data_IF_422846143678
#
_entry.id   IF_422846143678
#
_cell.length_a   1.000
_cell.length_b   1.000
_cell.length_c   1.000
_cell.angle_alpha   90.00
_cell.angle_beta   90.00
_cell.angle_gamma   90.00
#
_symmetry.space_group_name_H-M   'P 1'
#
loop_
_entity.id
_entity.type
_entity.pdbx_description
1 polymer ?
#
# COMPACT_ATOMS: atom_id res chain seq x y z
N UNK A 1 8.91 -9.86 -0.92
CA UNK A 1 8.26 -9.27 0.17
C UNK A 1 7.94 -8.02 0.22
N UNK A 2 6.79 -8.72 0.87
CA UNK A 2 5.42 -7.71 1.04
C UNK A 2 5.01 -6.52 1.99
N UNK A 3 4.85 -5.36 1.79
CA UNK A 3 4.28 -4.30 2.81
C UNK A 3 2.82 -4.28 2.99
N UNK A 4 2.63 -4.75 4.32
CA UNK A 4 1.12 -4.49 4.73
C UNK A 4 0.43 -3.14 4.77
N UNK A 5 -0.63 -2.95 4.16
CA UNK A 5 -0.70 -1.03 3.53
C UNK A 5 -2.27 -0.96 4.15
N UNK A 6 -2.38 0.09 4.54
CA UNK A 6 -3.81 0.45 4.23
C UNK A 6 -3.95 1.73 3.27
N UNK A 7 -4.74 1.11 2.15
CA UNK A 7 -4.53 2.23 0.84
C UNK A 7 -6.27 3.11 0.77
N UNK A 8 -6.17 4.37 0.98
CA UNK A 8 -7.47 5.05 0.89
C UNK A 8 -7.72 5.41 -0.46
N UNK A 9 -9.14 4.97 -0.71
CA UNK A 9 -9.22 4.90 -1.62
C UNK A 9 -10.38 6.18 -2.09
N UNK A 10 -10.36 7.04 -3.27
CA UNK A 10 -10.87 8.18 -3.16
C UNK A 10 -12.69 7.60 -3.11
N UNK A 11 -13.67 7.61 -2.31
CA UNK A 11 -15.08 8.19 -2.10
C UNK A 11 -15.17 7.09 -2.16
N UNK A 12 -14.40 6.01 -1.17
CA UNK A 12 -14.55 5.06 -1.21
C UNK A 12 -14.28 4.28 0.12
N UNK A 13 -14.37 2.96 0.55
CA UNK A 13 -13.66 2.82 2.04
C UNK A 13 -12.49 2.53 1.96
N UNK A 14 -11.48 2.36 2.92
CA UNK A 14 -9.81 1.80 2.53
C UNK A 14 -10.04 0.48 2.55
N UNK A 15 -9.14 0.30 2.11
CA UNK A 15 -8.52 -1.49 1.51
C UNK A 15 -7.25 -1.64 2.37
N UNK A 16 -7.74 -2.61 3.42
CA UNK A 16 -5.98 -3.39 4.24
C UNK A 16 -5.66 -4.41 2.79
N UNK A 17 -4.77 -4.40 2.84
CA UNK A 17 -3.61 -4.87 1.30
C UNK A 17 -2.35 -5.43 1.71
N UNK A 18 -1.54 -6.11 0.99
CA UNK A 18 -0.01 -6.21 1.48
C UNK A 18 0.22 -5.62 -0.25
N UNK A 19 1.52 -4.73 -0.20
CA UNK A 19 1.63 -4.41 -1.50
C UNK A 19 2.82 -5.68 -1.57
N UNK A 20 3.26 -5.49 -2.71
CA UNK A 20 4.88 -6.24 -3.37
C UNK A 20 6.29 -5.37 -2.92
N UNK A 21 6.02 -4.25 -2.90
CA UNK A 21 7.21 -3.24 -2.43
C UNK A 21 6.52 -2.10 -1.91
N UNK A 22 7.38 -1.68 -1.35
CA UNK A 22 6.87 0.37 -1.41
C UNK A 22 6.97 0.41 -2.48
N UNK A 23 5.64 1.19 -3.12
CA UNK A 23 5.29 2.05 -3.99
C UNK A 23 6.38 3.43 -4.81
N UNK A 24 6.66 3.62 -6.05
CA UNK A 24 7.83 4.00 -6.39
C UNK A 24 6.78 5.28 -6.59
N UNK A 25 7.25 6.89 -6.26
CA UNK A 25 6.34 7.80 -6.46
C UNK A 25 5.98 8.03 -8.20
N UNK A 26 6.87 7.16 -8.87
CA UNK A 26 6.77 7.61 -10.26
C UNK A 26 5.61 6.66 -11.59
N UNK A 27 5.35 5.57 -10.44
CA UNK A 27 4.57 4.56 -11.06
C UNK A 27 3.51 4.79 -11.19
N UNK A 28 2.64 4.46 -12.37
CA UNK A 28 1.84 4.82 -12.85
C UNK A 28 0.05 4.17 -12.07
N UNK A 29 0.53 3.22 -11.28
CA UNK A 29 -0.60 2.64 -10.75
C UNK A 29 0.36 1.51 -9.28
N UNK A 30 -0.83 1.09 -8.33
CA UNK A 30 0.07 0.67 -7.76
C UNK A 30 -0.77 -1.20 -7.83
N UNK A 31 0.58 -1.92 -7.21
CA UNK A 31 -0.24 -3.61 -7.11
C UNK A 31 -0.47 -4.40 -5.92
N UNK A 32 -1.32 -4.15 -5.45
CA UNK A 32 -2.23 -5.23 -4.28
C UNK A 32 -2.49 -6.56 -4.28
N UNK A 33 -2.40 -7.10 -3.23
CA UNK A 33 -2.41 -8.50 -2.97
C UNK A 33 -3.13 -8.68 -1.69
N UNK A 34 -4.19 -9.24 -1.71
CA UNK A 34 -4.66 -9.97 -0.47
C UNK A 34 -5.59 -8.71 0.31
N UNK A 35 -6.74 -8.34 -1.00
CA UNK A 35 -7.71 -6.85 -0.53
C UNK A 35 -8.33 -7.68 0.79
N UNK A 36 -8.68 -6.70 1.31
CA UNK A 36 -10.14 -7.11 2.38
C UNK A 36 -10.36 -5.31 3.01
N UNK A 37 -11.61 -5.74 3.82
CA UNK A 37 -11.82 -4.75 4.49
C UNK A 37 -11.26 -4.46 5.71
N UNK A 38 -10.85 -2.88 6.10
CA UNK A 38 -10.36 -2.58 7.23
C UNK A 38 -10.58 -3.23 8.58
N UNK A 39 -11.73 -3.81 8.47
CA UNK A 39 -12.09 -4.69 9.72
C UNK A 39 -11.79 -6.31 9.56
N UNK A 40 -11.08 -6.34 8.39
CA UNK A 40 -10.38 -7.91 8.25
C UNK A 40 -11.38 -8.43 7.37
N UNK A 41 -12.93 -8.30 6.96
CA UNK A 41 -14.12 -8.81 6.39
C UNK A 41 -13.37 -8.87 4.73
N UNK A 42 -14.26 -9.90 4.30
CA UNK A 42 -13.79 -10.15 2.51
C UNK A 42 -14.42 -8.31 1.98
N UNK A 43 -13.64 -8.76 0.61
CA UNK A 43 -13.97 -7.10 0.16
C UNK A 43 -14.98 -8.66 -1.16
N UNK A 44 -16.67 -7.87 -1.54
CA UNK A 44 -17.78 -8.64 -2.02
C UNK A 44 -17.60 -8.57 -3.47
N UNK A 45 -16.65 -7.72 -3.98
CA UNK A 45 -17.02 -6.96 -5.10
C UNK A 45 -15.79 -7.80 -6.25
N UNK A 46 -14.87 -8.40 -5.50
CA UNK A 46 -13.71 -8.88 -5.97
C UNK A 46 -14.34 -10.42 -6.68
N UNK A 47 -13.77 -10.96 -8.45
CA UNK A 47 -13.65 -11.91 -8.64
C UNK A 47 -13.12 -13.18 -8.18
N UNK A 48 -13.65 -14.05 -8.15
CA UNK A 48 -13.10 -15.59 -7.50
C UNK A 48 -11.64 -15.94 -8.41
N UNK A 49 -11.01 -15.78 -7.36
CA UNK A 49 -9.66 -16.63 -8.25
C UNK A 49 -8.43 -15.32 -8.71
N UNK A 50 -8.99 -14.04 -8.53
CA UNK A 50 -7.88 -13.07 -8.63
C UNK A 50 -7.31 -12.89 -7.31
N UNK A 51 -5.50 -12.41 -8.13
CA UNK A 51 -4.89 -12.49 -6.86
C UNK A 51 -4.16 -10.92 -6.69
N UNK A 52 -4.34 -10.30 -7.82
CA UNK A 52 -3.19 -9.50 -7.53
C UNK A 52 -4.74 -8.09 -8.64
N UNK A 53 -4.26 -6.89 -7.49
CA UNK A 53 -5.13 -6.00 -8.40
C UNK A 53 -4.70 -4.67 -8.43
N UNK A 54 -5.11 -3.86 -9.36
CA UNK A 54 -4.17 -2.01 -9.84
C UNK A 54 -4.81 -1.17 -9.60
N UNK A 55 -4.53 -0.55 -8.60
CA UNK A 55 -5.27 0.88 -8.72
C UNK A 55 -4.46 1.79 -9.11
N UNK A 56 -4.88 2.81 -10.09
CA UNK A 56 -4.03 3.47 -10.32
C UNK A 56 -4.12 5.01 -9.10
N UNK A 57 -2.86 5.12 -8.88
CA UNK A 57 -2.72 6.82 -8.48
C UNK A 57 -3.97 8.09 -8.47
N UNK A 58 -4.34 7.95 -9.77
CA UNK A 58 -5.47 9.07 -9.35
C UNK A 58 -6.77 8.74 -8.96
N UNK A 59 -6.99 7.41 -8.38
CA UNK A 59 -7.82 7.15 -7.16
C UNK A 59 -7.29 7.51 -6.26
N UNK A 60 -6.27 6.95 -5.54
CA UNK A 60 -5.55 6.64 -4.18
C UNK A 60 -5.68 8.50 -3.31
N UNK A 61 -6.54 8.28 -2.23
CA UNK A 61 -5.76 9.68 -1.83
C UNK A 61 -4.58 9.42 -0.73
N UNK A 62 -4.24 8.23 0.02
CA UNK A 62 -2.98 8.35 0.51
C UNK A 62 -3.12 6.98 0.95
N UNK A 63 -1.68 6.05 1.49
CA UNK A 63 -1.60 4.85 1.57
C UNK A 63 -0.96 5.05 3.28
N UNK A 64 -1.35 4.23 4.35
CA UNK A 64 -0.64 3.88 5.78
C UNK A 64 0.25 2.82 5.51
N UNK A 65 1.27 2.84 5.59
CA UNK A 65 2.60 1.02 5.76
C UNK A 65 2.57 0.91 7.08
N UNK A 66 2.30 -0.41 6.76
CA UNK A 66 2.73 -0.72 8.12
C UNK A 66 4.30 -1.39 8.88
N UNK A 67 4.57 -0.75 9.45
CA UNK A 67 6.22 -1.77 9.46
C UNK A 67 6.15 -2.86 10.49
N UNK A 68 6.57 -3.56 9.61
CA UNK A 68 7.03 -4.94 10.67
C UNK A 68 8.62 -5.47 10.56
N UNK A 69 9.23 -6.06 11.33
CA UNK A 69 10.23 -5.68 11.65
C UNK A 69 11.67 -5.66 10.78
N UNK A 70 10.88 -6.46 9.32
CA UNK A 70 11.79 -7.41 8.26
C UNK A 70 11.51 -6.32 6.90
N UNK A 71 10.42 -5.64 7.59
CA UNK A 71 9.74 -4.51 6.39
C UNK A 71 10.01 -2.96 7.34
N UNK A 72 10.72 -2.73 8.36
CA UNK A 72 10.76 -1.48 8.43
C UNK A 72 12.20 -0.31 8.09
N UNK A 73 13.11 -1.12 7.35
CA UNK A 73 14.79 -0.98 6.58
C UNK A 73 14.15 -0.35 5.88
N UNK A 74 13.51 -1.20 4.90
CA UNK A 74 12.71 -0.85 3.46
C UNK A 74 11.95 0.05 3.45
N UNK A 75 11.13 0.44 4.95
CA UNK A 75 10.38 1.81 4.20
C UNK A 75 11.15 3.00 4.77
N UNK A 76 12.21 2.70 6.14
CA UNK A 76 13.12 4.03 6.28
C UNK A 76 14.25 4.30 4.95
N UNK A 77 14.48 3.40 4.74
CA UNK A 77 15.59 3.57 3.22
C UNK A 77 14.74 4.26 1.88
N UNK A 78 13.86 3.91 1.50
CA UNK A 78 12.80 4.68 1.16
C UNK A 78 12.44 5.59 1.10
N UNK A 79 12.07 6.29 2.13
CA UNK A 79 12.13 7.83 2.67
C UNK A 79 13.66 8.60 2.71
N UNK A 80 14.51 7.86 3.35
CA UNK A 80 15.64 8.73 3.38
C UNK A 80 16.20 8.91 1.92
N UNK A 81 15.98 8.05 0.74
CA UNK A 81 16.82 8.36 -0.29
C UNK A 81 15.90 9.21 -0.78
N UNK A 82 14.72 9.64 -0.54
CA UNK A 82 13.74 10.49 -1.27
C UNK A 82 13.66 11.86 -0.52
N UNK A 83 13.78 11.63 0.94
CA UNK A 83 13.48 12.50 2.30
C UNK A 83 14.48 13.31 1.62
N UNK A 84 15.81 12.46 1.89
CA UNK A 84 16.76 13.15 1.98
C UNK A 84 16.87 14.42 3.27
N UNK A 85 16.78 14.16 4.25
CA UNK A 85 17.07 14.70 5.14
C UNK A 85 16.08 15.19 5.86
N UNK A 86 16.03 15.60 6.16
CA UNK A 86 14.83 15.67 6.48
C UNK A 86 15.19 15.17 7.90
N UNK A 87 15.46 15.77 8.85
CA UNK A 87 15.11 14.75 9.73
C UNK A 87 14.77 15.18 10.90
N UNK A 88 14.39 15.42 10.96
CA UNK A 88 14.14 15.06 11.79
C UNK A 88 14.19 15.56 13.06
N UNK A 89 13.87 14.80 12.98
CA UNK A 89 13.74 15.26 13.83
C UNK A 89 13.87 14.69 14.50
#
# INVERSE_FOLDING_TARGET
MSVRALVHIMNDDPIMCELERVPNPTDAYIVICNPRRRDGKPMELLADGATSFLYPWSRITFIELFEDEGQRESIVGFFRESGSGRNHS
#
